data_IF_708778524410
#
_entry.id   IF_708778524410
#
_cell.length_a   1.000
_cell.length_b   1.000
_cell.length_c   1.000
_cell.angle_alpha   90.00
_cell.angle_beta   90.00
_cell.angle_gamma   90.00
#
_symmetry.space_group_name_H-M   'P 1'
#
loop_
_entity.id
_entity.type
_entity.pdbx_description
1 polymer ?
#
# COMPACT_ATOMS: atom_id res chain seq x y z
N UNK A 1 21.22 3.28 -44.76
CA UNK A 1 20.30 2.25 -44.46
C UNK A 1 21.42 1.39 -44.06
N UNK A 2 20.79 0.93 -42.88
CA UNK A 2 22.10 -0.45 -42.42
C UNK A 2 21.95 -1.13 -43.33
N UNK A 3 22.66 -2.52 -42.85
CA UNK A 3 22.57 -3.93 -43.68
C UNK A 3 21.40 -4.21 -42.85
N UNK A 4 20.65 -4.27 -42.25
CA UNK A 4 19.41 -4.99 -41.76
C UNK A 4 18.26 -4.54 -42.19
N UNK A 5 18.39 -3.22 -42.77
CA UNK A 5 17.39 -2.44 -43.04
C UNK A 5 17.23 -2.70 -44.58
N UNK A 6 18.76 -2.79 -45.09
CA UNK A 6 18.75 -3.50 -46.54
C UNK A 6 18.08 -4.58 -46.85
N UNK A 7 18.50 -5.41 -46.04
CA UNK A 7 17.50 -6.93 -45.68
C UNK A 7 16.57 -7.07 -45.85
N UNK A 8 15.69 -6.05 -45.15
CA UNK A 8 14.22 -6.31 -44.26
C UNK A 8 13.67 -5.65 -46.12
N UNK A 9 13.95 -4.63 -46.57
CA UNK A 9 13.65 -3.85 -47.76
C UNK A 9 13.03 -5.41 -48.86
N UNK A 10 14.40 -6.12 -49.12
CA UNK A 10 14.51 -7.23 -49.75
C UNK A 10 13.78 -8.51 -49.39
N UNK A 11 13.26 -9.11 -48.47
CA UNK A 11 12.73 -9.62 -47.93
C UNK A 11 11.28 -9.42 -48.21
N UNK A 12 10.59 -7.87 -48.61
CA UNK A 12 9.28 -7.86 -48.87
C UNK A 12 9.39 -7.89 -50.07
N UNK A 13 10.03 -7.75 -51.24
CA UNK A 13 10.19 -7.71 -52.42
C UNK A 13 9.88 -9.29 -52.97
N UNK A 14 10.39 -10.15 -51.73
CA UNK A 14 10.68 -11.90 -52.12
C UNK A 14 8.75 -12.17 -52.32
N UNK A 15 8.27 -12.86 -53.12
CA UNK A 15 7.00 -13.89 -53.15
C UNK A 15 6.64 -14.54 -51.47
N UNK A 16 5.66 -14.06 -51.52
CA UNK A 16 5.25 -14.97 -50.11
C UNK A 16 5.23 -16.17 -49.86
N UNK A 17 5.24 -16.94 -51.00
CA UNK A 17 5.51 -18.59 -50.41
C UNK A 17 7.10 -18.70 -50.36
N UNK A 18 7.79 -18.22 -50.98
CA UNK A 18 9.14 -18.40 -50.56
C UNK A 18 9.53 -18.12 -49.21
N UNK A 19 9.33 -16.77 -48.57
CA UNK A 19 8.97 -16.25 -47.67
C UNK A 19 8.82 -17.07 -46.18
N UNK A 20 7.26 -18.07 -46.64
CA UNK A 20 6.78 -18.72 -45.96
C UNK A 20 7.94 -20.17 -45.70
N UNK A 21 8.23 -20.62 -46.64
CA UNK A 21 9.17 -21.67 -46.89
C UNK A 21 10.40 -21.36 -46.37
N UNK A 22 11.34 -20.19 -46.44
CA UNK A 22 12.32 -19.91 -46.04
C UNK A 22 11.77 -19.89 -44.28
N UNK A 23 11.19 -19.05 -43.31
CA UNK A 23 10.54 -19.17 -42.63
C UNK A 23 10.23 -20.55 -41.80
N UNK A 24 9.45 -21.26 -42.14
CA UNK A 24 9.53 -22.48 -42.17
C UNK A 24 10.56 -23.21 -41.58
N UNK A 25 11.31 -23.23 -42.44
CA UNK A 25 13.16 -24.22 -43.12
C UNK A 25 13.74 -23.61 -41.61
N UNK A 26 13.87 -22.33 -41.33
CA UNK A 26 14.55 -21.49 -40.05
C UNK A 26 13.58 -21.84 -38.43
N UNK A 27 12.47 -21.91 -38.50
CA UNK A 27 11.84 -22.18 -37.31
C UNK A 27 12.16 -24.13 -36.83
N UNK A 28 12.44 -25.02 -38.23
CA UNK A 28 12.48 -26.20 -37.44
C UNK A 28 14.01 -26.14 -36.93
N UNK A 29 15.22 -25.24 -36.75
CA UNK A 29 16.48 -25.48 -36.66
C UNK A 29 16.34 -24.81 -35.47
N UNK A 30 15.38 -23.41 -35.14
CA UNK A 30 15.30 -22.46 -34.10
C UNK A 30 14.03 -22.23 -33.19
N UNK A 31 13.59 -23.29 -32.31
CA UNK A 31 12.65 -23.58 -31.19
C UNK A 31 11.91 -22.04 -30.94
N UNK A 32 12.77 -21.00 -31.13
CA UNK A 32 12.58 -19.44 -30.42
C UNK A 32 11.48 -19.37 -31.28
N UNK A 33 12.19 -18.84 -32.57
CA UNK A 33 11.34 -18.39 -33.97
C UNK A 33 10.25 -19.34 -34.22
N UNK A 34 10.32 -20.85 -33.97
CA UNK A 34 9.07 -21.29 -34.65
C UNK A 34 8.21 -20.73 -33.16
N UNK A 35 8.04 -20.77 -31.68
CA UNK A 35 7.48 -20.08 -31.16
C UNK A 35 6.92 -19.36 -31.29
N UNK A 36 7.50 -17.84 -31.88
CA UNK A 36 7.16 -16.42 -32.17
C UNK A 36 6.27 -17.23 -33.69
N UNK A 37 6.76 -17.40 -34.29
CA UNK A 37 5.77 -17.47 -35.53
C UNK A 37 4.61 -18.32 -35.32
N UNK A 38 4.15 -19.34 -34.08
CA UNK A 38 2.66 -19.92 -34.22
C UNK A 38 2.45 -18.89 -33.26
N UNK A 39 3.08 -18.15 -32.43
CA UNK A 39 2.56 -17.07 -31.41
C UNK A 39 2.03 -15.61 -32.45
N UNK A 40 2.27 -15.95 -33.17
CA UNK A 40 1.83 -14.60 -34.20
C UNK A 40 0.65 -15.43 -35.61
N UNK A 41 0.88 -16.54 -35.54
CA UNK A 41 -0.46 -16.86 -36.75
C UNK A 41 -1.44 -17.88 -36.29
N UNK A 42 -1.50 -18.11 -34.67
CA UNK A 42 -2.34 -18.72 -34.64
C UNK A 42 -3.85 -17.95 -34.30
N UNK A 43 -4.77 -19.05 -34.94
CA UNK A 43 -6.04 -18.52 -35.04
C UNK A 43 -6.82 -18.28 -33.54
N UNK A 44 -8.05 -18.19 -33.77
CA UNK A 44 -8.70 -17.87 -32.44
C UNK A 44 -9.03 -19.29 -31.67
N UNK A 45 -8.91 -20.51 -32.19
CA UNK A 45 -9.28 -21.49 -31.97
C UNK A 45 -8.01 -22.21 -31.41
N UNK A 46 -6.78 -22.25 -32.19
CA UNK A 46 -5.36 -22.76 -31.32
C UNK A 46 -4.93 -21.71 -30.24
N UNK A 47 -5.02 -20.50 -30.26
CA UNK A 47 -5.25 -19.57 -28.45
C UNK A 47 -6.12 -20.64 -27.98
N UNK A 48 -7.42 -20.50 -27.88
CA UNK A 48 -8.46 -21.21 -26.82
C UNK A 48 -8.01 -22.21 -26.04
N UNK A 49 -7.38 -23.27 -27.81
CA UNK A 49 -7.50 -24.47 -27.13
C UNK A 49 -6.04 -24.56 -26.16
N UNK A 50 -5.23 -23.45 -26.25
CA UNK A 50 -3.67 -23.44 -25.89
C UNK A 50 -3.86 -22.95 -23.87
N UNK A 51 -4.73 -22.08 -24.10
CA UNK A 51 -5.25 -21.42 -23.09
C UNK A 51 -6.14 -22.47 -21.92
N UNK A 52 -6.70 -23.26 -22.40
CA UNK A 52 -7.48 -24.55 -21.85
C UNK A 52 -6.21 -25.57 -21.44
N UNK A 53 -5.60 -25.65 -22.27
CA UNK A 53 -4.25 -26.40 -21.98
C UNK A 53 -3.41 -26.24 -20.43
N UNK A 54 -3.52 -25.19 -20.85
CA UNK A 54 -2.48 -24.62 -19.79
C UNK A 54 -3.25 -24.00 -18.55
N UNK A 55 -4.96 -23.86 -18.54
CA UNK A 55 -5.66 -24.02 -17.35
C UNK A 55 -5.89 -25.36 -16.42
N UNK A 56 -5.88 -26.85 -17.54
CA UNK A 56 -5.82 -27.75 -16.62
C UNK A 56 -4.50 -28.47 -16.38
N UNK A 57 -3.34 -27.37 -16.97
CA UNK A 57 -2.04 -27.91 -16.39
C UNK A 57 -1.65 -27.18 -14.99
N UNK A 58 -2.64 -26.67 -14.58
CA UNK A 58 -2.73 -25.94 -12.80
C UNK A 58 -3.54 -26.82 -12.20
N UNK A 59 -4.51 -27.42 -12.56
CA UNK A 59 -5.49 -28.32 -11.61
C UNK A 59 -4.91 -29.34 -11.90
N UNK A 60 -3.75 -29.37 -12.05
CA UNK A 60 -3.01 -30.79 -12.32
C UNK A 60 -1.58 -31.06 -12.03
N UNK A 61 -1.55 -29.60 -10.66
CA UNK A 61 -0.20 -29.33 -9.79
C UNK A 61 -0.46 -30.58 -9.16
N UNK A 62 0.83 -31.46 -8.37
CA UNK A 62 0.83 -32.23 -7.69
C UNK A 62 2.00 -31.89 -7.26
N UNK A 63 2.24 -31.70 -5.85
CA UNK A 63 3.52 -31.27 -4.56
C UNK A 63 4.13 -32.47 -4.37
N UNK A 64 3.29 -33.51 -4.29
CA UNK A 64 3.60 -35.18 -3.46
C UNK A 64 4.74 -35.53 -4.34
N UNK A 65 4.28 -35.44 -5.66
CA UNK A 65 5.52 -35.81 -6.69
C UNK A 65 6.55 -35.06 -7.26
N UNK A 66 7.11 -33.66 -6.70
CA UNK A 66 7.81 -32.53 -6.96
C UNK A 66 7.70 -31.41 -5.96
N UNK A 67 8.79 -30.59 -5.97
CA UNK A 67 9.02 -29.39 -5.40
C UNK A 67 8.24 -28.27 -6.13
N UNK A 68 7.06 -28.09 -5.75
CA UNK A 68 6.45 -26.64 -6.81
C UNK A 68 7.35 -25.09 -6.49
N UNK A 69 7.79 -24.43 -7.08
CA UNK A 69 8.05 -23.47 -7.00
C UNK A 69 7.02 -21.71 -7.30
N UNK A 70 7.03 -21.31 -6.24
CA UNK A 70 5.59 -20.29 -6.44
C UNK A 70 6.38 -19.45 -7.61
N UNK A 71 7.38 -19.04 -7.39
CA UNK A 71 7.55 -18.12 -8.58
C UNK A 71 7.67 -18.47 -9.59
N UNK A 72 7.64 -19.55 -10.52
CA UNK A 72 7.41 -20.44 -11.54
C UNK A 72 5.97 -20.36 -11.82
N UNK A 73 5.29 -21.14 -10.81
CA UNK A 73 3.74 -20.85 -10.74
C UNK A 73 2.95 -19.36 -11.28
N UNK A 74 3.11 -18.42 -10.69
CA UNK A 74 2.90 -17.25 -10.40
C UNK A 74 3.33 -16.94 -12.30
N UNK A 75 4.56 -17.06 -12.42
CA UNK A 75 4.87 -17.00 -13.83
C UNK A 75 3.64 -17.43 -14.78
N UNK A 76 3.66 -18.58 -14.67
CA UNK A 76 3.28 -19.47 -15.52
C UNK A 76 1.31 -18.84 -15.74
N UNK A 77 0.80 -18.34 -14.23
CA UNK A 77 -0.55 -17.82 -14.44
C UNK A 77 -0.26 -16.40 -15.14
N UNK A 78 0.61 -15.78 -14.86
CA UNK A 78 1.17 -14.64 -15.74
C UNK A 78 0.93 -14.85 -16.63
N UNK A 79 1.69 -15.55 -17.78
CA UNK A 79 1.92 -15.79 -19.14
C UNK A 79 0.72 -16.49 -19.92
N UNK A 80 0.01 -17.22 -18.64
CA UNK A 80 -2.01 -17.17 -19.34
C UNK A 80 -2.47 -16.30 -19.44
N UNK A 81 -2.54 -15.48 -18.56
CA UNK A 81 -3.18 -14.43 -18.64
C UNK A 81 -2.97 -13.29 -19.69
N UNK A 82 -1.88 -13.19 -19.87
CA UNK A 82 -1.11 -12.49 -20.77
C UNK A 82 -1.35 -13.31 -22.59
N UNK A 83 -1.55 -14.44 -22.60
CA UNK A 83 -2.36 -15.56 -23.57
C UNK A 83 -3.60 -15.40 -23.51
N UNK A 84 -4.42 -15.04 -22.77
CA UNK A 84 -6.25 -15.18 -22.72
C UNK A 84 -6.16 -13.67 -23.69
N UNK A 85 -5.41 -12.45 -22.62
CA UNK A 85 -5.96 -11.43 -23.00
C UNK A 85 -5.12 -10.87 -25.10
N UNK A 86 -4.52 -11.49 -25.43
CA UNK A 86 -4.04 -11.60 -26.92
C UNK A 86 -5.31 -12.07 -27.77
N UNK A 87 -5.80 -13.58 -27.38
CA UNK A 87 -7.57 -13.93 -27.62
C UNK A 87 -8.45 -12.96 -27.63
N UNK A 88 -8.47 -12.05 -26.18
CA UNK A 88 -9.67 -11.08 -25.93
C UNK A 88 -9.61 -9.99 -27.03
N UNK A 89 -8.48 -9.54 -27.94
CA UNK A 89 -8.43 -8.62 -28.85
C UNK A 89 -9.62 -9.46 -30.10
N UNK A 90 -9.62 -10.53 -29.88
CA UNK A 90 -10.32 -11.05 -31.77
C UNK A 90 -11.74 -11.36 -30.79
N UNK A 91 -11.81 -12.18 -29.67
CA UNK A 91 -13.05 -13.17 -29.10
C UNK A 91 -13.03 -13.17 -27.69
N UNK A 92 -13.60 -11.57 -27.06
CA UNK A 92 -13.19 -11.03 -25.38
C UNK A 92 -14.63 -12.07 -24.72
N UNK A 93 -15.73 -12.60 -25.36
CA UNK A 93 -16.35 -13.49 -24.35
C UNK A 93 -15.33 -14.78 -24.06
N UNK A 94 -15.31 -15.19 -24.94
CA UNK A 94 -13.95 -16.39 -24.56
C UNK A 94 -12.83 -16.68 -24.20
N UNK A 95 -12.29 -14.90 -24.23
CA UNK A 95 -11.39 -15.12 -23.42
C UNK A 95 -11.62 -14.66 -22.19
N UNK A 96 -12.66 -13.69 -21.79
CA UNK A 96 -13.09 -13.43 -20.28
C UNK A 96 -13.52 -14.87 -19.59
N UNK A 97 -14.27 -15.46 -19.84
CA UNK A 97 -14.61 -17.06 -19.87
C UNK A 97 -13.70 -17.85 -19.69
N UNK A 98 -12.65 -17.84 -20.06
CA UNK A 98 -11.34 -18.66 -19.35
C UNK A 98 -10.32 -17.82 -18.84
N UNK A 99 -10.82 -16.38 -18.45
CA UNK A 99 -9.95 -15.98 -16.69
C UNK A 99 -10.99 -16.18 -16.29
N UNK A 100 -12.39 -16.40 -15.99
CA UNK A 100 -13.15 -17.30 -14.75
C UNK A 100 -12.91 -18.68 -14.41
N UNK A 101 -12.61 -19.31 -15.50
CA UNK A 101 -12.09 -20.50 -15.84
C UNK A 101 -10.54 -20.82 -14.75
N UNK A 102 -9.42 -19.64 -15.13
CA UNK A 102 -8.39 -19.53 -14.55
C UNK A 102 -8.64 -19.55 -13.06
N UNK A 103 -9.56 -18.43 -12.29
CA UNK A 103 -9.81 -17.75 -11.67
C UNK A 103 -10.28 -19.09 -10.67
N UNK A 104 -11.26 -19.75 -11.17
CA UNK A 104 -11.17 -21.41 -10.40
C UNK A 104 -9.88 -21.97 -10.16
N UNK A 105 -8.86 -22.20 -10.46
CA UNK A 105 -7.70 -22.89 -10.19
C UNK A 105 -7.16 -22.29 -8.75
N UNK A 106 -7.45 -21.23 -8.56
CA UNK A 106 -6.78 -20.80 -7.44
C UNK A 106 -6.41 -21.64 -6.17
N UNK A 107 -7.46 -21.95 -5.60
CA UNK A 107 -7.59 -22.90 -4.42
C UNK A 107 -6.43 -24.06 -5.01
N UNK A 108 -6.51 -24.94 -5.66
CA UNK A 108 -6.32 -26.38 -5.87
C UNK A 108 -4.74 -25.27 -5.85
N UNK A 109 -3.77 -24.54 -6.92
CA UNK A 109 -2.94 -23.92 -6.62
C UNK A 109 -2.41 -23.94 -4.88
N UNK A 110 -3.14 -23.03 -4.32
CA UNK A 110 -2.92 -23.43 -3.07
C UNK A 110 -2.25 -23.96 -2.23
N UNK A 111 -3.22 -25.28 -1.95
CA UNK A 111 -3.21 -26.55 -1.42
C UNK A 111 -2.03 -26.84 -1.99
N UNK A 112 -1.46 -26.94 -2.94
CA UNK A 112 -0.12 -27.46 -4.08
C UNK A 112 1.50 -26.85 -3.74
N UNK A 113 0.85 -25.34 -3.63
CA UNK A 113 1.99 -24.66 -3.77
C UNK A 113 2.12 -23.43 -2.37
N UNK A 114 3.20 -23.11 -1.80
CA UNK A 114 3.43 -22.41 -0.41
C UNK A 114 3.70 -21.07 -0.98
N UNK A 115 2.66 -20.35 -0.71
CA UNK A 115 2.74 -18.68 -1.27
C UNK A 115 2.99 -17.80 0.47
N UNK A 116 3.70 -18.07 0.95
CA UNK A 116 4.24 -17.35 1.95
C UNK A 116 4.88 -15.84 1.53
N UNK A 117 4.99 -15.79 0.26
CA UNK A 117 5.62 -14.87 -0.34
C UNK A 117 4.74 -14.15 -1.38
N UNK A 118 3.67 -14.70 -1.07
CA UNK A 118 2.58 -13.81 -1.96
C UNK A 118 2.29 -13.29 -3.58
N UNK A 119 2.77 -14.13 -4.17
CA UNK A 119 3.29 -14.71 -5.95
C UNK A 119 2.39 -14.92 -6.14
N UNK A 120 1.41 -15.98 -5.58
CA UNK A 120 0.34 -16.30 -6.55
C UNK A 120 -0.95 -15.77 -6.12
N UNK A 121 -0.70 -15.25 -4.98
CA UNK A 121 -2.29 -14.30 -4.93
C UNK A 121 -1.64 -13.34 -5.42
N UNK A 122 -0.56 -12.27 -5.54
CA UNK A 122 -0.79 -11.36 -6.57
C UNK A 122 -0.90 -11.36 -7.79
N UNK A 123 -0.60 -12.72 -8.90
CA UNK A 123 -1.04 -13.05 -10.04
C UNK A 123 -2.31 -13.05 -9.98
N UNK A 124 -3.60 -13.78 -9.11
CA UNK A 124 -4.87 -13.42 -9.71
C UNK A 124 -5.03 -12.14 -8.77
N UNK A 125 -5.07 -11.77 -7.85
CA UNK A 125 -5.55 -10.03 -7.11
C UNK A 125 -5.13 -8.78 -8.27
N UNK A 126 -3.78 -9.03 -9.23
CA UNK A 126 -3.88 -7.97 -9.44
C UNK A 126 -3.45 -8.42 -11.03
N UNK A 127 -2.47 -9.23 -11.43
CA UNK A 127 -2.46 -9.34 -12.97
C UNK A 127 -3.91 -10.25 -13.62
N UNK A 128 -4.83 -10.83 -13.40
CA UNK A 128 -6.20 -11.56 -13.77
C UNK A 128 -7.03 -10.63 -13.59
N UNK A 129 -7.25 -9.72 -12.33
CA UNK A 129 -8.16 -8.67 -12.20
C UNK A 129 -8.19 -7.60 -12.93
N UNK A 130 -7.28 -7.25 -13.74
CA UNK A 130 -6.65 -6.24 -14.39
C UNK A 130 -7.17 -6.47 -15.28
N UNK A 131 -6.93 -7.41 -15.88
CA UNK A 131 -7.11 -8.13 -17.87
C UNK A 131 -8.79 -8.38 -17.86
N UNK A 132 -9.56 -8.77 -16.62
CA UNK A 132 -10.16 -9.15 -16.25
C UNK A 132 -11.30 -7.66 -16.45
N UNK A 133 -11.07 -7.06 -16.13
CA UNK A 133 -11.90 -5.88 -15.80
C UNK A 133 -11.72 -5.02 -16.76
N UNK A 134 -10.86 -5.17 -17.66
CA UNK A 134 -10.28 -4.38 -19.30
C UNK A 134 -10.96 -5.26 -20.14
N UNK A 135 -11.19 -6.51 -20.29
CA UNK A 135 -12.17 -7.06 -21.15
C UNK A 135 -13.72 -7.10 -21.03
N UNK A 136 -14.46 -7.56 -19.65
CA UNK A 136 -15.95 -7.31 -19.58
C UNK A 136 -16.73 -6.15 -20.60
N UNK A 137 -15.81 -5.04 -20.43
CA UNK A 137 -16.79 -3.90 -21.08
C UNK A 137 -16.70 -4.16 -22.42
N UNK A 138 -15.58 -5.35 -23.29
CA UNK A 138 -16.16 -5.56 -24.65
C UNK A 138 -16.85 -6.84 -24.68
N UNK A 139 -17.70 -7.32 -23.60
CA UNK A 139 -17.98 -8.38 -24.15
C UNK A 139 -19.59 -8.41 -24.15
N UNK A 140 -20.14 -8.65 -25.29
CA UNK A 140 -21.32 -8.25 -26.07
C UNK A 140 -22.20 -9.72 -26.01
N UNK A 141 -22.03 -10.78 -25.69
CA UNK A 141 -22.77 -11.96 -25.36
C UNK A 141 -22.92 -12.47 -24.15
N UNK A 142 -24.22 -11.79 -23.36
CA UNK A 142 -24.58 -11.78 -22.10
C UNK A 142 -24.87 -13.66 -21.37
N UNK A 143 -25.54 -13.96 -22.71
CA UNK A 143 -25.61 -15.42 -22.39
C UNK A 143 -23.99 -16.20 -21.61
N UNK A 144 -22.99 -15.93 -22.76
CA UNK A 144 -21.50 -16.13 -22.20
C UNK A 144 -20.91 -15.88 -21.15
N UNK A 145 -21.39 -14.49 -21.03
CA UNK A 145 -21.04 -13.56 -19.86
C UNK A 145 -21.70 -13.90 -18.67
N UNK A 146 -22.64 -14.45 -18.53
CA UNK A 146 -23.24 -15.04 -17.26
C UNK A 146 -22.91 -16.41 -17.11
N UNK A 147 -22.41 -17.00 -17.99
CA UNK A 147 -22.09 -18.42 -17.92
C UNK A 147 -20.89 -18.35 -17.19
N UNK A 148 -19.87 -17.87 -17.99
CA UNK A 148 -18.31 -17.69 -16.93
C UNK A 148 -18.20 -17.05 -15.34
N UNK A 149 -19.41 -15.97 -15.26
CA UNK A 149 -19.58 -15.31 -14.01
C UNK A 149 -20.56 -16.11 -13.04
N UNK A 150 -20.84 -17.05 -13.34
CA UNK A 150 -21.48 -18.04 -12.97
C UNK A 150 -20.19 -19.23 -12.17
N UNK A 151 -19.18 -19.48 -13.24
CA UNK A 151 -17.99 -20.18 -12.95
C UNK A 151 -17.45 -19.34 -12.06
N UNK A 152 -17.20 -18.07 -12.33
CA UNK A 152 -15.94 -17.49 -11.35
C UNK A 152 -16.70 -17.65 -9.68
N UNK A 153 -18.09 -17.29 -9.45
CA UNK A 153 -18.73 -17.61 -8.22
C UNK A 153 -19.07 -18.74 -7.83
N UNK A 154 -18.27 -20.12 -8.08
CA UNK A 154 -18.82 -20.86 -7.44
C UNK A 154 -17.95 -21.09 -6.33
N UNK A 155 -17.25 -20.37 -5.45
CA UNK A 155 -16.32 -21.12 -4.52
C UNK A 155 -15.64 -19.79 -4.34
N UNK A 156 -15.85 -19.25 -3.16
CA UNK A 156 -14.83 -18.20 -2.71
C UNK A 156 -13.71 -18.14 -1.70
N UNK A 157 -12.85 -19.07 -1.29
CA UNK A 157 -12.30 -19.65 -0.06
C UNK A 157 -10.73 -18.21 0.17
N UNK A 158 -10.77 -17.63 -0.35
CA UNK A 158 -9.72 -16.36 -0.41
C UNK A 158 -10.27 -15.30 -0.29
N UNK A 159 -11.55 -14.86 -0.28
CA UNK A 159 -12.43 -13.13 -0.88
C UNK A 159 -11.91 -12.75 -1.99
N UNK A 160 -10.97 -13.80 -2.71
CA UNK A 160 -10.52 -13.37 -3.95
C UNK A 160 -11.34 -13.10 -5.40
N UNK A 161 -13.23 -13.52 -4.84
CA UNK A 161 -14.10 -13.62 -6.04
C UNK A 161 -14.79 -12.59 -5.52
N UNK A 162 -14.72 -12.35 -4.29
CA UNK A 162 -15.28 -10.84 -4.17
C UNK A 162 -14.11 -9.70 -4.79
N UNK A 163 -13.28 -9.45 -4.48
CA UNK A 163 -12.34 -8.57 -4.94
C UNK A 163 -13.05 -8.58 -6.90
N UNK A 164 -12.74 -10.07 -7.58
CA UNK A 164 -12.62 -10.31 -8.94
C UNK A 164 -14.34 -9.46 -8.84
N UNK A 165 -15.58 -9.71 -8.36
CA UNK A 165 -16.95 -8.70 -8.83
C UNK A 165 -16.44 -7.36 -8.22
N UNK A 166 -16.05 -6.91 -7.58
CA UNK A 166 -15.35 -5.50 -7.29
C UNK A 166 -14.67 -4.60 -8.74
N UNK A 167 -14.04 -5.62 -9.47
CA UNK A 167 -13.13 -5.21 -10.72
C UNK A 167 -14.22 -5.10 -12.14
N UNK A 168 -15.06 -6.23 -11.87
CA UNK A 168 -15.65 -5.68 -13.20
C UNK A 168 -16.98 -6.10 -12.97
N UNK A 169 -17.77 -5.98 -12.16
CA UNK A 169 -19.11 -5.35 -11.57
C UNK A 169 -19.66 -3.88 -12.45
N UNK A 170 -18.75 -2.77 -12.23
CA UNK A 170 -19.20 -1.43 -12.58
C UNK A 170 -19.84 -1.84 -13.81
N UNK A 171 -19.06 -2.87 -15.17
CA UNK A 171 -19.37 -2.71 -16.50
C UNK A 171 -20.27 -4.35 -16.71
N UNK A 172 -20.88 -4.70 -16.04
CA UNK A 172 -21.98 -6.05 -16.54
C UNK A 172 -23.29 -5.38 -16.13
N UNK A 173 -23.80 -5.97 -16.88
CA UNK A 173 -25.16 -5.53 -17.54
C UNK A 173 -26.31 -5.86 -16.08
N UNK A 174 -26.89 -5.25 -15.33
CA UNK A 174 -27.78 -5.05 -14.31
C UNK A 174 -28.60 -6.62 -14.16
N UNK A 175 -29.56 -7.36 -15.40
CA UNK A 175 -29.67 -8.43 -15.56
C UNK A 175 -29.07 -9.52 -15.68
N UNK A 176 -27.35 -9.90 -15.47
CA UNK A 176 -26.67 -10.75 -15.30
C UNK A 176 -26.17 -10.51 -13.33
N UNK A 177 -26.07 -9.25 -13.21
CA UNK A 177 -26.00 -9.14 -11.62
C UNK A 177 -27.42 -9.27 -10.60
N UNK A 178 -28.07 -9.31 -11.20
CA UNK A 178 -29.72 -9.77 -10.67
C UNK A 178 -29.83 -11.38 -10.70
N UNK A 179 -29.41 -11.83 -11.76
CA UNK A 179 -29.54 -13.24 -11.86
C UNK A 179 -28.08 -13.96 -11.35
N UNK A 180 -27.05 -13.58 -10.68
CA UNK A 180 -26.66 -13.83 -9.70
C UNK A 180 -27.10 -13.41 -8.55
N UNK A 181 -27.22 -12.98 -8.45
CA UNK A 181 -27.64 -12.78 -7.06
C UNK A 181 -28.86 -13.26 -6.61
N UNK A 182 -29.82 -13.69 -7.17
CA UNK A 182 -31.09 -14.70 -6.99
C UNK A 182 -30.90 -16.24 -7.17
N UNK A 183 -29.15 -16.78 -8.08
CA UNK A 183 -29.11 -17.83 -8.00
C UNK A 183 -27.76 -18.39 -6.72
N UNK A 184 -27.04 -17.48 -6.08
CA UNK A 184 -26.61 -16.95 -5.08
C UNK A 184 -27.54 -17.41 -3.89
N UNK A 185 -28.85 -16.38 -3.99
CA UNK A 185 -29.47 -16.55 -2.70
C UNK A 185 -30.06 -17.81 -2.61
N UNK A 186 -30.15 -18.89 -3.76
CA UNK A 186 -30.53 -19.77 -3.32
C UNK A 186 -29.15 -20.78 -2.53
N UNK A 187 -28.59 -20.60 -2.24
CA UNK A 187 -27.39 -21.15 -1.58
C UNK A 187 -27.51 -21.26 -0.29
N UNK A 188 -27.12 -22.39 0.94
CA UNK A 188 -27.38 -21.87 2.11
C UNK A 188 -26.02 -20.81 2.66
N UNK A 189 -26.52 -20.37 4.01
CA UNK A 189 -25.61 -19.19 4.67
C UNK A 189 -25.25 -20.14 5.70
N UNK A 190 -23.47 -20.30 5.62
CA UNK A 190 -22.83 -21.29 6.55
C UNK A 190 -23.37 -20.64 8.47
N UNK A 191 -23.59 -21.59 8.89
CA UNK A 191 -23.72 -21.37 10.34
C UNK A 191 -22.79 -20.73 10.86
N UNK A 192 -23.10 -19.39 12.06
CA UNK A 192 -22.03 -18.63 12.87
C UNK A 192 -20.97 -19.58 13.93
N UNK A 193 -20.07 -19.49 13.22
CA UNK A 193 -18.99 -19.98 13.70
C UNK A 193 -18.79 -19.34 15.36
N UNK A 194 -18.41 -20.06 16.39
CA UNK A 194 -18.56 -19.55 17.70
C UNK A 194 -17.37 -18.58 18.13
N UNK A 195 -16.21 -18.48 17.12
CA UNK A 195 -15.32 -17.59 17.78
C UNK A 195 -15.73 -16.01 17.16
N UNK A 196 -16.80 -15.29 16.52
CA UNK A 196 -17.29 -14.37 16.33
C UNK A 196 -17.29 -13.66 15.07
N UNK A 197 -15.86 -14.62 14.35
CA UNK A 197 -15.61 -13.59 12.95
C UNK A 197 -16.14 -15.07 12.16
N UNK A 198 -17.37 -14.49 11.61
CA UNK A 198 -17.85 -15.28 10.38
C UNK A 198 -17.71 -14.68 8.99
N UNK A 199 -16.55 -15.45 8.47
CA UNK A 199 -16.72 -15.36 6.98
C UNK A 199 -17.51 -15.86 6.29
N UNK A 200 -18.85 -15.29 5.60
CA UNK A 200 -19.49 -16.54 4.43
C UNK A 200 -19.21 -15.64 3.12
N UNK A 201 -18.18 -16.49 2.18
CA UNK A 201 -17.57 -15.91 1.07
C UNK A 201 -19.14 -15.93 0.40
N UNK A 202 -20.02 -16.38 0.15
CA UNK A 202 -21.68 -16.55 -0.38
C UNK A 202 -22.17 -14.93 -0.32
N UNK A 203 -21.73 -14.47 1.61
CA UNK A 203 -22.74 -13.78 1.56
C UNK A 203 -21.64 -12.33 0.83
N UNK A 204 -20.03 -12.87 0.80
CA UNK A 204 -19.30 -11.19 0.72
C UNK A 204 -19.80 -11.39 -0.98
N UNK A 205 -19.96 -12.14 -1.98
CA UNK A 205 -20.15 -12.06 -2.91
C UNK A 205 -21.45 -11.21 -3.41
N UNK A 206 -22.34 -11.72 -2.86
CA UNK A 206 -23.52 -10.72 -2.66
C UNK A 206 -23.25 -9.72 -2.37
N UNK A 207 -22.49 -9.09 -1.09
CA UNK A 207 -22.78 -7.52 -1.28
C UNK A 207 -21.81 -7.14 -1.97
N UNK A 208 -20.72 -7.68 -2.66
CA UNK A 208 -20.02 -6.90 -4.07
C UNK A 208 -20.75 -6.74 -5.09
N UNK A 209 -21.81 -7.92 -5.49
CA UNK A 209 -22.96 -7.63 -6.83
C UNK A 209 -23.92 -6.47 -6.61
N UNK A 210 -24.19 -6.09 -4.82
CA UNK A 210 -25.67 -5.18 -4.43
C UNK A 210 -24.36 -3.77 -4.94
N UNK A 211 -23.13 -3.84 -4.53
CA UNK A 211 -22.43 -2.66 -4.72
C UNK A 211 -22.28 -2.43 -6.11
N UNK A 212 -22.20 -3.44 -6.86
CA UNK A 212 -21.90 -2.91 -8.50
C UNK A 212 -23.19 -2.53 -9.26
N UNK A 213 -24.13 -2.53 -8.69
CA UNK A 213 -25.41 -1.82 -8.87
C UNK A 213 -25.81 -0.86 -8.22
N UNK A 214 -25.40 -0.65 -7.12
CA UNK A 214 -26.01 0.61 -6.08
C UNK A 214 -26.83 0.62 -5.36
N UNK A 215 -27.47 -0.49 -4.72
CA UNK A 215 -28.53 -1.30 -3.91
C UNK A 215 -28.10 -1.28 -2.93
N UNK A 216 -28.06 0.12 -2.18
CA UNK A 216 -27.94 0.30 -0.52
C UNK A 216 -28.85 -0.65 0.37
N UNK A 217 -30.39 -1.15 -0.10
CA UNK A 217 -30.90 -0.82 0.35
C UNK A 217 -30.84 -2.66 0.91
N UNK A 218 -30.97 -3.54 -0.11
CA UNK A 218 -30.42 -4.63 -0.43
C UNK A 218 -29.31 -4.78 0.49
N UNK A 219 -28.67 -4.52 0.38
CA UNK A 219 -26.61 -4.51 1.11
C UNK A 219 -27.56 -4.67 2.19
N UNK A 220 -28.02 -3.07 2.76
CA UNK A 220 -28.32 -2.89 4.29
C UNK A 220 -28.94 -4.15 5.05
N UNK A 221 -29.80 -4.71 4.30
CA UNK A 221 -31.06 -5.89 4.75
C UNK A 221 -30.31 -7.44 5.06
N UNK A 222 -29.52 -7.74 3.58
CA UNK A 222 -28.14 -8.84 3.72
C UNK A 222 -27.57 -8.72 4.71
N UNK A 223 -26.66 -7.76 5.32
CA UNK A 223 -26.24 -7.25 6.47
C UNK A 223 -26.57 -7.74 7.57
N UNK A 224 -28.05 -6.64 7.98
CA UNK A 224 -28.92 -7.35 9.02
C UNK A 224 -29.80 -8.32 8.95
N UNK A 225 -29.52 -9.43 8.04
CA UNK A 225 -29.62 -11.07 8.46
C UNK A 225 -28.69 -11.93 8.42
N UNK A 226 -27.40 -11.27 8.20
CA UNK A 226 -26.88 -12.53 7.98
C UNK A 226 -25.45 -12.40 9.28
N UNK A 227 -24.81 -11.25 9.17
CA UNK A 227 -23.25 -11.01 10.30
C UNK A 227 -23.82 -9.34 11.03
N UNK A 228 -24.51 -8.87 10.95
CA UNK A 228 -25.16 -7.64 11.42
C UNK A 228 -24.26 -6.66 10.70
N UNK A 229 -24.84 -5.47 10.85
CA UNK A 229 -24.32 -4.20 10.59
C UNK A 229 -22.78 -3.53 10.95
N UNK A 230 -21.79 -4.31 10.26
CA UNK A 230 -20.58 -3.30 10.75
C UNK A 230 -20.21 -2.33 10.03
N UNK A 231 -19.12 -1.60 11.04
CA UNK A 231 -18.49 -0.11 11.00
C UNK A 231 -17.76 -0.36 9.24
N UNK A 232 -17.23 -1.90 8.74
CA UNK A 232 -17.09 -1.38 7.33
C UNK A 232 -17.62 -1.87 6.63
N UNK A 233 -18.67 -2.49 6.82
CA UNK A 233 -20.41 -2.19 5.93
C UNK A 233 -20.32 -1.20 5.45
N UNK A 234 -20.57 -0.26 6.98
CA UNK A 234 -20.91 1.24 6.99
C UNK A 234 -20.28 2.18 5.78
N UNK A 235 -18.34 1.88 5.96
CA UNK A 235 -18.16 2.45 4.91
C UNK A 235 -18.21 2.22 3.82
N UNK A 236 -18.47 1.11 3.26
CA UNK A 236 -18.53 0.73 2.01
C UNK A 236 -20.55 1.37 1.65
N UNK A 237 -21.14 1.83 2.48
CA UNK A 237 -22.32 1.87 2.19
C UNK A 237 -22.46 3.25 2.11
N UNK A 238 -21.73 3.73 2.83
CA UNK A 238 -21.13 5.54 2.61
C UNK A 238 -20.38 5.82 1.06
N UNK A 239 -19.70 5.06 0.77
CA UNK A 239 -19.08 4.98 -0.56
C UNK A 239 -20.28 4.99 -1.94
N UNK A 240 -21.20 3.81 -1.55
CA UNK A 240 -22.10 3.96 -2.63
C UNK A 240 -23.11 5.10 -2.30
N UNK A 241 -23.52 5.11 -1.18
CA UNK A 241 -24.00 7.01 -1.20
C UNK A 241 -23.44 8.33 -2.02
N UNK A 242 -21.79 8.50 -1.68
CA UNK A 242 -21.66 9.00 -2.89
C UNK A 242 -21.50 8.93 -4.07
N UNK A 243 -21.21 7.49 -4.45
CA UNK A 243 -21.37 7.25 -6.12
C UNK A 243 -23.06 7.77 -6.65
N UNK A 244 -23.82 7.44 -5.62
CA UNK A 244 -25.35 7.95 -5.86
C UNK A 244 -25.62 9.68 -5.70
N UNK A 245 -24.33 10.48 -5.74
CA UNK A 245 -24.66 12.13 -5.07
C UNK A 245 -25.53 11.93 -4.06
N UNK A 246 -25.72 11.55 -2.75
CA UNK A 246 -26.45 11.27 -1.59
C UNK A 246 -25.25 11.62 -1.04
N UNK A 247 -24.46 12.76 -0.53
CA UNK A 247 -23.44 13.30 0.36
C UNK A 247 -24.12 13.41 1.77
N UNK A 248 -25.30 13.38 2.08
CA UNK A 248 -26.06 13.64 3.48
C UNK A 248 -25.94 12.44 3.80
N UNK A 249 -26.98 11.09 2.83
CA UNK A 249 -27.16 10.12 3.34
C UNK A 249 -25.82 9.27 3.53
N UNK A 250 -24.24 9.49 2.90
CA UNK A 250 -23.11 8.73 3.18
C UNK A 250 -22.41 9.60 4.26
N UNK A 251 -22.66 10.95 4.75
CA UNK A 251 -22.59 11.50 6.04
C UNK A 251 -23.37 10.70 7.26
N UNK A 252 -24.36 10.71 7.15
CA UNK A 252 -25.09 10.18 7.99
C UNK A 252 -24.65 8.65 8.24
N UNK A 253 -24.50 8.05 7.42
CA UNK A 253 -23.64 6.48 7.50
C UNK A 253 -22.31 6.62 8.13
N UNK A 254 -21.76 7.29 7.88
CA UNK A 254 -20.02 7.53 8.78
C UNK A 254 -20.53 7.95 10.14
N UNK A 255 -21.33 8.75 10.59
CA UNK A 255 -21.43 9.27 11.81
C UNK A 255 -21.97 8.18 12.65
N UNK A 256 -22.53 7.16 12.41
CA UNK A 256 -23.08 6.10 12.80
C UNK A 256 -21.94 4.81 13.29
N UNK A 257 -20.77 5.03 12.77
CA UNK A 257 -19.78 4.08 13.36
C UNK A 257 -19.05 4.58 14.48
N UNK A 258 -18.85 3.73 15.21
CA UNK A 258 -18.58 4.16 16.66
C UNK A 258 -17.28 3.36 16.79
N UNK A 259 -16.90 1.78 16.28
CA UNK A 259 -15.88 1.43 16.54
C UNK A 259 -14.30 2.11 16.41
N UNK A 260 -13.95 2.40 17.05
CA UNK A 260 -12.77 3.04 17.23
C UNK A 260 -11.67 2.45 16.25
N UNK A 261 -11.50 1.43 15.93
CA UNK A 261 -10.95 0.74 14.59
C UNK A 261 -11.17 1.12 13.54
N UNK A 262 -11.85 1.21 13.27
CA UNK A 262 -12.64 1.98 11.72
C UNK A 262 -12.58 3.22 11.77
N UNK A 263 -12.87 3.83 12.88
CA UNK A 263 -12.76 5.35 12.70
C UNK A 263 -11.72 5.72 12.23
N UNK A 264 -10.52 4.95 12.81
CA UNK A 264 -8.75 5.33 12.89
C UNK A 264 -8.07 4.82 11.39
N UNK A 265 -9.15 3.91 10.66
CA UNK A 265 -8.77 3.00 9.13
C UNK A 265 -8.26 4.67 8.04
N UNK A 266 -7.48 4.87 7.74
CA UNK A 266 -6.85 5.75 6.63
C UNK A 266 -8.59 5.66 5.55
N UNK A 267 -9.29 4.90 5.27
CA UNK A 267 -10.51 4.62 3.83
C UNK A 267 -11.69 5.57 4.99
N UNK A 268 -12.08 5.61 6.11
CA UNK A 268 -12.75 6.14 7.15
C UNK A 268 -12.19 7.93 7.03
N UNK A 269 -11.17 8.31 7.38
CA UNK A 269 -10.53 10.02 7.39
C UNK A 269 -10.69 10.17 5.39
N UNK A 270 -10.57 9.52 4.63
CA UNK A 270 -10.70 9.85 3.16
C UNK A 270 -12.16 10.03 2.70
N UNK A 271 -13.00 9.00 3.06
CA UNK A 271 -14.14 9.08 3.08
C UNK A 271 -14.87 10.78 3.42
N UNK A 272 -14.67 10.48 4.56
CA UNK A 272 -15.27 11.68 5.18
C UNK A 272 -14.98 13.42 4.99
N UNK A 273 -13.48 13.54 4.81
CA UNK A 273 -12.92 14.32 3.87
C UNK A 273 -13.41 14.84 2.16
N UNK A 274 -13.53 14.03 1.53
CA UNK A 274 -14.09 13.74 0.44
C UNK A 274 -15.79 14.27 0.39
N UNK A 275 -16.61 13.72 1.79
CA UNK A 275 -18.06 14.10 2.23
C UNK A 275 -17.97 15.26 2.68
N UNK A 276 -17.29 15.92 3.38
CA UNK A 276 -16.93 17.11 3.89
C UNK A 276 -16.71 18.30 3.00
N UNK A 277 -15.78 17.87 2.36
CA UNK A 277 -15.36 18.95 1.21
C UNK A 277 -16.25 19.19 -0.20
N UNK A 278 -16.83 18.11 -0.64
CA UNK A 278 -18.26 18.49 -1.53
C UNK A 278 -19.74 18.81 -0.79
N UNK A 279 -19.62 18.96 0.61
CA UNK A 279 -20.62 19.66 1.24
C UNK A 279 -20.22 20.89 1.39
N UNK A 280 -18.58 21.14 1.26
CA UNK A 280 -18.30 22.72 2.01
C UNK A 280 -18.32 23.32 3.30
N UNK A 281 -17.98 22.02 3.90
CA UNK A 281 -18.21 21.95 5.81
C UNK A 281 -16.42 22.26 6.17
N UNK A 282 -15.97 23.39 5.36
CA UNK A 282 -14.72 24.16 5.73
C UNK A 282 -14.20 23.89 7.52
N UNK A 283 -15.88 24.48 8.27
CA UNK A 283 -14.54 24.56 9.52
C UNK A 283 -14.14 23.09 9.97
N UNK A 284 -15.55 21.84 9.73
CA UNK A 284 -15.09 20.33 10.04
C UNK A 284 -13.90 20.22 9.51
N UNK A 285 -13.22 20.19 8.34
CA UNK A 285 -12.24 19.97 7.65
C UNK A 285 -11.29 20.47 8.09
N UNK A 286 -11.08 22.38 8.66
CA UNK A 286 -10.02 22.81 9.24
C UNK A 286 -9.74 22.03 10.38
N UNK A 287 -10.60 21.81 11.10
CA UNK A 287 -10.75 21.27 12.94
C UNK A 287 -9.84 19.37 12.33
N UNK A 288 -9.75 18.86 11.61
CA UNK A 288 -9.75 17.52 11.43
C UNK A 288 -8.58 18.06 10.69
N UNK A 289 -8.29 18.67 9.90
CA UNK A 289 -6.49 18.88 9.27
C UNK A 289 -5.39 19.40 10.65
N UNK A 290 -5.87 20.55 11.20
CA UNK A 290 -5.44 21.28 12.35
C UNK A 290 -4.94 20.06 13.43
N UNK A 291 -6.14 19.32 13.92
CA UNK A 291 -5.47 18.12 14.72
C UNK A 291 -4.47 17.07 13.97
N UNK A 292 -4.49 16.52 13.10
CA UNK A 292 -3.53 16.10 12.25
C UNK A 292 -2.14 16.51 12.46
N UNK A 293 -1.99 17.78 12.01
CA UNK A 293 -0.86 18.65 11.80
C UNK A 293 -0.18 18.71 13.96
N UNK A 294 -1.44 18.99 14.65
CA UNK A 294 -1.29 19.43 15.90
C UNK A 294 -0.97 17.44 16.84
N UNK A 295 -1.16 16.70 16.16
CA UNK A 295 -1.28 15.41 16.92
C UNK A 295 -0.03 14.60 15.94
N UNK A 296 0.61 14.60 14.77
CA UNK A 296 1.47 14.46 14.00
C UNK A 296 1.66 15.19 13.15
N UNK A 297 2.88 16.32 13.88
CA UNK A 297 3.67 17.36 13.15
C UNK A 297 4.56 16.68 12.04
N UNK A 298 4.41 16.69 10.63
CA UNK A 298 5.03 16.64 9.52
C UNK A 298 5.19 17.64 8.77
N UNK A 299 5.89 17.64 7.80
CA UNK A 299 5.93 18.45 6.50
C UNK A 299 4.82 18.07 5.53
N UNK A 300 4.67 17.06 5.31
CA UNK A 300 3.19 16.49 4.59
C UNK A 300 1.70 16.76 5.38
N UNK A 301 1.82 16.79 6.95
CA UNK A 301 0.71 16.88 6.85
C UNK A 301 0.45 18.36 7.11
N UNK A 302 1.09 19.24 7.46
CA UNK A 302 1.44 21.05 7.09
C UNK A 302 0.64 21.10 5.68
N UNK A 303 1.40 20.42 4.89
CA UNK A 303 1.59 20.75 3.33
C UNK A 303 -0.43 20.59 3.21
N UNK A 304 -0.56 19.39 3.87
CA UNK A 304 -2.23 19.03 3.32
C UNK A 304 -2.98 20.16 4.22
N UNK A 305 -2.68 20.49 4.87
CA UNK A 305 -3.57 21.70 5.48
C UNK A 305 -3.45 23.06 4.78
N UNK A 306 -2.28 23.37 4.50
CA UNK A 306 -1.90 25.04 3.96
C UNK A 306 -2.69 24.60 2.87
N UNK A 307 -2.59 23.65 1.73
CA UNK A 307 -3.39 23.08 0.54
C UNK A 307 -4.95 23.35 0.58
N UNK A 308 -5.37 23.21 1.99
CA UNK A 308 -7.37 23.23 1.98
C UNK A 308 -7.49 24.17 2.55
N UNK A 309 -6.86 24.87 3.94
CA UNK A 309 -7.24 25.98 4.99
C UNK A 309 -6.46 27.22 4.36
N UNK A 310 -5.16 27.40 3.54
CA UNK A 310 -4.36 28.57 2.91
C UNK A 310 -3.37 28.85 4.09
N UNK A 311 -2.27 30.12 3.21
CA UNK A 311 -1.43 30.30 4.28
C UNK A 311 -1.54 30.56 5.50
N UNK A 312 -2.75 31.58 5.68
CA UNK A 312 -3.00 32.29 7.08
C UNK A 312 -3.25 31.32 8.42
N UNK A 313 -4.02 30.55 8.07
CA UNK A 313 -4.76 29.22 9.25
C UNK A 313 -3.34 28.67 8.93
N UNK A 314 -2.30 27.97 7.87
CA UNK A 314 -1.24 27.15 8.20
C UNK A 314 -0.37 27.99 9.17
N UNK A 315 -0.35 29.15 9.01
CA UNK A 315 0.35 30.03 10.01
C UNK A 315 0.54 29.99 11.32
N UNK A 316 -1.30 30.17 11.35
CA UNK A 316 -1.74 30.10 13.11
C UNK A 316 -1.65 28.57 13.41
N UNK A 317 -1.58 27.29 12.90
CA UNK A 317 -1.83 25.65 13.41
C UNK A 317 -0.11 25.90 13.96
N UNK A 318 1.14 26.56 13.01
CA UNK A 318 2.40 26.64 13.31
C UNK A 318 2.51 27.22 14.62
N UNK A 319 2.53 28.31 14.89
CA UNK A 319 2.24 29.26 16.24
C UNK A 319 1.65 28.02 17.35
N UNK A 320 0.21 27.72 17.06
CA UNK A 320 -0.25 26.59 17.95
C UNK A 320 0.87 25.42 18.20
N UNK A 321 1.23 25.00 17.54
CA UNK A 321 2.30 23.67 17.43
C UNK A 321 3.45 24.21 18.36
N UNK A 322 4.14 25.78 18.23
CA UNK A 322 5.09 26.28 18.79
C UNK A 322 4.53 26.26 20.20
N UNK A 323 3.41 27.06 20.80
CA UNK A 323 3.06 26.78 22.19
C UNK A 323 2.61 26.01 22.45
N UNK A 324 2.23 24.91 22.06
CA UNK A 324 1.91 23.81 22.11
C UNK A 324 3.25 22.90 23.09
N UNK A 325 4.30 23.18 22.09
CA UNK A 325 5.72 22.47 22.12
C UNK A 325 5.92 22.74 23.52
N UNK A 326 6.61 24.68 23.66
CA UNK A 326 6.34 25.46 24.98
C UNK A 326 5.99 25.24 26.07
N UNK A 327 4.62 24.92 26.13
CA UNK A 327 3.80 24.34 26.76
C UNK A 327 4.31 23.20 27.75
N UNK A 328 4.18 22.37 27.03
CA UNK A 328 4.87 21.00 27.50
C UNK A 328 6.23 20.98 27.68
N UNK A 329 7.23 21.77 27.62
CA UNK A 329 8.34 22.37 27.76
C UNK A 329 8.42 22.53 29.22
N UNK A 330 7.44 23.94 29.16
CA UNK A 330 7.01 24.55 31.31
C UNK A 330 6.65 22.99 31.96
N UNK A 331 6.16 22.55 31.27
CA UNK A 331 5.43 21.15 32.76
C UNK A 331 6.48 20.55 32.66
N UNK A 332 7.66 20.21 31.53
CA UNK A 332 8.97 19.47 32.02
C UNK A 332 8.46 17.83 31.24
N UNK A 333 7.68 18.24 30.72
CA UNK A 333 6.84 17.11 29.64
C UNK A 333 7.57 16.90 28.29
N UNK A 334 8.01 15.35 28.01
CA UNK A 334 8.08 15.32 26.74
C UNK A 334 8.32 15.68 25.20
N UNK A 335 9.05 16.49 24.27
CA UNK A 335 8.11 17.06 23.36
C UNK A 335 8.42 16.05 22.15
N UNK A 336 7.98 16.30 21.44
CA UNK A 336 7.45 15.27 19.76
C UNK A 336 8.23 15.88 19.21
N UNK A 337 9.45 15.38 18.53
CA UNK A 337 10.27 15.47 18.31
C UNK A 337 10.39 15.93 16.82
N UNK A 338 9.09 15.02 16.09
CA UNK A 338 8.56 15.53 14.82
C UNK A 338 7.97 16.72 14.74
N UNK A 339 7.72 17.72 15.89
CA UNK A 339 7.27 19.06 16.08
C UNK A 339 8.22 19.75 16.18
N UNK A 340 9.67 19.99 16.89
CA UNK A 340 10.78 20.31 16.83
C UNK A 340 11.70 20.48 15.44
N UNK A 341 11.65 18.80 15.10
CA UNK A 341 11.82 18.97 13.28
C UNK A 341 11.26 20.30 12.84
N UNK A 342 9.98 20.37 12.65
CA UNK A 342 9.28 20.71 11.78
C UNK A 342 9.55 22.51 11.86
N UNK A 343 9.44 22.75 13.34
CA UNK A 343 9.38 23.95 14.07
C UNK A 343 10.72 24.30 13.17
N UNK A 344 11.82 23.82 13.91
CA UNK A 344 13.06 23.75 13.23
C UNK A 344 13.75 24.53 11.81
N UNK A 345 13.10 23.35 11.20
CA UNK A 345 12.69 24.12 9.40
C UNK A 345 11.94 25.30 9.00
N UNK A 346 11.08 25.72 10.16
CA UNK A 346 10.01 26.68 9.69
C UNK A 346 10.89 28.08 10.44
N UNK A 347 11.97 27.74 11.02
CA UNK A 347 12.49 29.03 11.44
C UNK A 347 12.36 29.40 13.25
N UNK A 348 12.02 28.44 13.75
CA UNK A 348 11.63 29.03 15.22
C UNK A 348 12.63 27.98 15.40
N UNK A 349 14.20 27.60 15.44
CA UNK A 349 14.94 27.04 15.63
C UNK A 349 15.67 27.30 17.10
N UNK A 350 16.04 28.47 17.12
CA UNK A 350 16.41 29.34 18.47
C UNK A 350 15.97 28.92 19.64
N UNK A 351 14.31 28.96 19.49
CA UNK A 351 13.53 28.56 21.04
C UNK A 351 13.37 27.07 20.98
N UNK A 352 13.66 26.65 19.89
CA UNK A 352 13.42 24.72 19.64
C UNK A 352 14.69 24.40 20.88
N UNK A 353 16.03 25.12 20.27
CA UNK A 353 17.80 24.77 20.81
C UNK A 353 17.17 24.53 22.52
N UNK A 354 16.73 25.74 23.20
CA UNK A 354 16.45 25.36 24.36
C UNK A 354 15.42 24.49 25.14
N UNK A 355 14.86 24.08 24.13
CA UNK A 355 13.42 22.55 24.41
C UNK A 355 14.31 21.40 24.29
N UNK A 356 15.13 21.26 23.72
CA UNK A 356 16.19 19.71 23.84
C UNK A 356 16.53 19.49 25.25
N UNK A 357 16.78 20.48 25.65
CA UNK A 357 17.34 19.56 27.59
C UNK A 357 16.37 18.86 27.82
N UNK A 358 14.72 18.99 27.62
CA UNK A 358 13.94 18.08 27.69
C UNK A 358 13.86 16.55 27.14
N UNK A 359 14.21 16.71 26.50
CA UNK A 359 14.23 15.26 25.39
C UNK A 359 14.85 14.16 26.38
N UNK A 360 15.87 14.28 27.24
CA UNK A 360 16.57 13.55 28.38
C UNK A 360 15.23 12.46 28.96
N UNK A 361 14.53 13.12 29.30
CA UNK A 361 13.58 12.32 29.95
C UNK A 361 12.30 11.64 29.38
N UNK A 362 12.39 11.69 27.79
CA UNK A 362 11.46 11.89 27.05
C UNK A 362 11.51 9.81 26.86
N UNK A 363 10.77 8.77 26.90
CA UNK A 363 10.60 7.32 26.67
C UNK A 363 10.67 6.82 25.81
N UNK A 364 10.73 7.51 24.88
CA UNK A 364 10.12 6.93 23.23
C UNK A 364 10.61 7.16 22.13
N UNK A 365 11.86 7.33 21.89
CA UNK A 365 12.59 8.09 20.70
C UNK A 365 13.37 6.99 20.31
N UNK A 366 13.45 6.32 19.12
CA UNK A 366 14.31 6.27 18.38
C UNK A 366 15.30 6.52 18.25
N UNK A 367 16.44 6.19 17.39
CA UNK A 367 17.88 6.89 17.30
C UNK A 367 17.40 7.63 15.78
N UNK A 368 16.94 7.13 15.17
CA UNK A 368 16.58 7.31 13.59
C UNK A 368 15.93 8.75 13.51
N UNK A 369 15.01 9.10 14.66
CA UNK A 369 14.13 10.54 14.71
C UNK A 369 15.19 11.30 15.64
N UNK A 370 15.67 10.81 16.17
CA UNK A 370 17.01 12.02 16.81
C UNK A 370 18.05 12.34 16.17
N UNK A 371 18.67 11.31 15.08
CA UNK A 371 19.56 11.68 14.19
C UNK A 371 19.21 12.94 13.07
N UNK A 372 17.63 12.83 12.66
CA UNK A 372 17.20 13.86 11.89
C UNK A 372 17.21 14.99 12.51
N UNK A 373 16.17 14.84 13.50
CA UNK A 373 16.71 16.31 14.65
C UNK A 373 17.73 16.81 14.78
N UNK A 374 19.21 16.34 15.10
CA UNK A 374 20.42 16.67 15.10
C UNK A 374 20.95 16.95 13.68
N UNK A 375 20.74 16.04 12.68
CA UNK A 375 20.76 17.15 11.21
C UNK A 375 20.12 18.39 10.72
N UNK A 376 19.12 18.54 11.11
CA UNK A 376 17.76 19.26 11.01
C UNK A 376 18.66 20.72 11.44
N UNK A 377 18.74 20.78 12.84
CA UNK A 377 19.79 21.47 13.39
C UNK A 377 21.08 22.03 12.74
N UNK A 378 22.28 21.34 12.35
CA UNK A 378 22.45 20.60 11.93
C UNK A 378 22.85 22.27 10.87
N UNK A 379 21.98 22.08 9.72
CA UNK A 379 22.12 22.36 8.55
C UNK A 379 21.02 23.78 8.63
N UNK A 380 20.82 24.52 9.50
CA UNK A 380 19.92 25.05 10.26
C UNK A 380 21.06 26.28 10.47
N UNK A 381 22.19 25.60 10.98
CA UNK A 381 23.25 26.41 11.66
C UNK A 381 22.89 26.67 12.95
N UNK A 382 22.31 25.75 13.19
CA UNK A 382 22.30 25.66 14.90
C UNK A 382 22.48 24.66 16.15
N UNK A 383 24.37 24.77 16.26
CA UNK A 383 25.21 24.15 16.91
C UNK A 383 25.19 23.77 17.94
N UNK A 384 24.46 24.55 18.78
CA UNK A 384 24.12 23.96 20.38
C UNK A 384 23.10 23.05 20.37
N UNK A 385 21.75 23.20 19.90
CA UNK A 385 20.50 22.01 19.13
C UNK A 385 21.03 20.53 19.21
N UNK A 386 21.85 20.51 17.78
CA UNK A 386 22.92 20.26 17.05
C UNK A 386 23.83 18.60 18.34
N UNK A 387 24.27 19.86 18.95
CA UNK A 387 24.69 19.13 19.80
C UNK A 387 24.21 18.42 21.06
N UNK A 388 22.84 18.85 21.21
CA UNK A 388 22.79 18.57 22.37
C UNK A 388 21.65 17.23 22.76
N UNK A 389 20.89 17.25 21.17
CA UNK A 389 21.05 16.06 20.90
C UNK A 389 21.82 14.65 20.58
N UNK A 390 22.82 15.21 20.34
CA UNK A 390 23.91 14.29 20.45
C UNK A 390 24.57 13.95 21.69
N UNK A 391 24.42 14.45 22.51
CA UNK A 391 24.60 13.91 23.82
C UNK A 391 23.49 13.24 24.39
N UNK A 392 22.05 13.70 24.27
CA UNK A 392 21.05 12.93 24.60
C UNK A 392 21.41 11.51 24.15
N UNK A 393 21.88 11.07 22.73
CA UNK A 393 22.04 9.94 22.38
C UNK A 393 23.73 8.81 23.11
N UNK A 394 24.42 9.70 23.02
CA UNK A 394 25.49 9.49 23.71
C UNK A 394 25.30 8.71 25.34
N UNK A 395 24.99 9.64 26.11
CA UNK A 395 24.77 9.10 27.38
C UNK A 395 23.80 8.31 27.64
N UNK A 396 22.58 7.89 26.43
CA UNK A 396 21.87 6.88 26.54
C UNK A 396 22.51 5.79 26.14
N UNK A 397 23.56 5.85 25.21
CA UNK A 397 23.99 4.01 24.63
C UNK A 397 25.19 3.57 26.00
N UNK A 398 26.15 5.18 26.64
CA UNK A 398 27.22 4.41 27.50
C UNK A 398 26.40 4.11 28.81
N UNK A 399 25.10 4.92 29.37
CA UNK A 399 23.99 4.26 30.52
C UNK A 399 23.55 3.06 30.39
N UNK A 400 23.11 2.38 28.73
CA UNK A 400 22.26 1.43 28.75
C UNK A 400 23.64 0.58 28.53
N UNK A 401 24.78 0.78 28.31
CA UNK A 401 26.10 -0.10 27.79
C UNK A 401 25.82 -1.15 26.65
N UNK A 402 25.25 -0.48 25.35
CA UNK A 402 24.72 -1.04 24.58
C UNK A 402 26.25 -1.08 23.31
N UNK A 403 27.16 -1.75 23.42
CA UNK A 403 28.41 -2.47 23.00
C UNK A 403 28.44 -1.76 21.30
N UNK A 404 27.36 -2.26 20.79
CA UNK A 404 27.68 -2.57 19.46
C UNK A 404 27.40 -1.33 18.98
N UNK A 405 27.01 -0.42 19.69
CA UNK A 405 26.82 1.38 19.21
C UNK A 405 27.45 2.24 19.43
N UNK A 406 28.54 1.74 20.18
CA UNK A 406 29.88 2.60 20.77
C UNK A 406 30.48 3.20 19.63
N UNK A 407 30.76 2.37 18.33
CA UNK A 407 31.43 3.12 17.45
C UNK A 407 30.49 4.47 17.05
N UNK A 408 29.21 4.69 17.07
CA UNK A 408 28.38 5.40 16.53
C UNK A 408 28.34 6.53 17.58
N UNK A 409 28.46 6.02 19.05
CA UNK A 409 28.60 7.15 19.73
C UNK A 409 30.09 7.66 20.07
N UNK A 410 31.09 7.38 19.62
CA UNK A 410 32.50 7.76 19.48
C UNK A 410 32.43 8.86 18.50
N UNK A 411 31.94 8.33 17.06
CA UNK A 411 31.81 9.34 16.22
C UNK A 411 30.92 10.57 16.25
N UNK A 412 30.02 10.53 17.61
CA UNK A 412 29.26 11.33 17.97
C UNK A 412 30.04 12.89 18.63
N UNK A 413 30.81 12.06 19.18
CA UNK A 413 32.07 12.64 20.12
C UNK A 413 32.81 13.83 19.15
N UNK A 414 33.40 13.10 18.18
CA UNK A 414 33.78 14.13 17.31
C UNK A 414 33.06 15.40 16.34
N UNK A 415 31.80 14.86 15.93
CA UNK A 415 30.94 15.88 15.41
C UNK A 415 30.79 17.00 16.61
N UNK A 416 30.62 16.54 18.19
CA UNK A 416 30.40 17.46 18.96
C UNK A 416 32.13 18.64 18.75
N UNK A 417 32.88 18.03 19.63
CA UNK A 417 34.11 18.70 19.04
C UNK A 417 34.10 19.72 18.24
N UNK A 418 33.62 19.34 16.74
CA UNK A 418 33.93 20.05 15.71
C UNK A 418 32.93 21.26 15.57
N UNK A 419 31.17 21.25 16.12
CA UNK A 419 30.42 21.59 16.15
C UNK A 419 30.68 23.10 17.73
N UNK A 420 31.15 22.47 18.54
CA UNK A 420 31.50 23.14 19.49
C UNK A 420 31.79 24.37 19.16
N UNK A 421 32.72 24.35 17.84
CA UNK A 421 33.72 25.86 17.20
C UNK A 421 32.96 27.09 17.23
N UNK A 422 31.44 26.31 16.67
CA UNK A 422 30.60 27.44 16.63
C UNK A 422 29.51 27.57 17.28
N UNK A 423 29.90 27.49 19.09
CA UNK A 423 28.75 27.45 19.65
C UNK A 423 29.57 28.63 20.70
N UNK A 424 28.95 30.05 20.74
CA UNK A 424 29.38 31.10 21.80
C UNK A 424 28.69 30.86 23.14
N UNK A 425 27.28 30.84 23.24
CA UNK A 425 27.06 30.73 23.84
C UNK A 425 26.28 29.16 24.69
N UNK A 426 26.49 28.47 25.76
CA UNK A 426 25.43 27.27 25.93
C UNK A 426 24.94 27.35 26.75
N UNK A 427 24.20 28.45 27.13
CA UNK A 427 22.66 29.37 28.07
C UNK A 427 22.65 28.16 28.95
N UNK A 428 24.14 28.48 29.75
CA UNK A 428 24.21 27.80 31.23
C UNK A 428 24.65 25.94 30.97
N UNK A 429 24.63 25.48 30.32
CA UNK A 429 24.72 24.33 30.14
C UNK A 429 26.14 24.08 30.20
N UNK A 430 27.22 22.63 30.43
CA UNK A 430 28.28 22.06 30.34
C UNK A 430 28.93 22.74 29.14
N UNK A 431 29.86 23.25 28.91
CA UNK A 431 30.32 23.27 27.38
C UNK A 431 31.02 21.91 27.02
N UNK A 432 31.77 21.87 25.73
CA UNK A 432 31.79 20.76 25.09
C UNK A 432 33.63 19.95 26.08
N UNK A 433 34.09 20.92 26.38
CA UNK A 433 35.47 20.02 27.43
C UNK A 433 34.57 19.67 28.54
N UNK A 434 33.82 20.49 29.62
CA UNK A 434 33.13 19.95 30.93
C UNK A 434 32.42 18.77 30.32
N UNK A 435 31.22 18.81 29.24
CA UNK A 435 30.48 17.77 29.19
C UNK A 435 31.83 16.53 28.93
N UNK A 436 32.44 16.73 28.19
CA UNK A 436 33.77 15.45 27.65
C UNK A 436 34.02 14.59 29.15
N UNK A 437 34.70 15.52 30.12
CA UNK A 437 35.13 15.31 31.37
C UNK A 437 34.11 14.94 32.19
N UNK A 438 33.30 15.00 32.01
CA UNK A 438 31.66 14.69 32.80
C UNK A 438 31.34 13.02 32.31
N UNK A 439 31.26 12.70 30.79
CA UNK A 439 30.99 11.71 30.50
C UNK A 439 32.31 10.40 30.76
N UNK A 440 33.34 11.08 30.58
CA UNK A 440 34.70 10.26 30.77
C UNK A 440 34.73 10.01 32.54
N UNK A 441 34.42 10.95 33.43
CA UNK A 441 34.10 10.15 34.68
C UNK A 441 33.17 9.21 34.80
N UNK A 442 32.23 9.72 34.52
CA UNK A 442 31.27 8.58 34.50
C UNK A 442 31.22 7.37 34.02
N UNK A 443 31.64 7.36 33.23
CA UNK A 443 31.96 5.76 32.02
C UNK A 443 33.31 5.24 31.47
N UNK A 444 34.24 5.93 33.07
CA UNK A 444 35.74 5.47 32.03
C UNK A 444 36.50 3.98 32.31
N UNK A 445 35.21 2.87 32.56
CA UNK A 445 34.97 1.68 32.44
C UNK A 445 35.41 0.54 31.08
N UNK A 446 34.10 2.12 30.72
CA UNK A 446 33.62 2.00 28.79
C UNK A 446 35.28 1.88 27.82
N UNK A 447 36.16 0.63 28.24
CA UNK A 447 37.42 0.98 27.53
C UNK A 447 37.54 1.06 25.94
N UNK A 448 36.35 0.57 25.52
CA UNK A 448 36.05 0.19 24.22
C UNK A 448 35.71 0.95 23.21
N UNK A 449 34.65 1.98 24.10
CA UNK A 449 34.27 3.34 23.61
C UNK A 449 35.37 4.56 23.75
N UNK A 450 36.15 4.18 24.58
CA UNK A 450 37.22 5.37 24.74
C UNK A 450 38.24 4.83 23.37
N UNK A 451 38.47 3.93 23.26
CA UNK A 451 39.52 3.54 22.17
C UNK A 451 38.86 3.78 20.66
N UNK A 452 37.56 3.89 20.18
CA UNK A 452 37.10 4.74 19.33
C UNK A 452 37.40 5.29 19.27
N UNK A 453 36.89 6.56 20.52
CA UNK A 453 36.77 8.10 20.48
C UNK A 453 38.62 8.47 19.99
N UNK A 454 39.27 7.70 20.48
CA UNK A 454 40.94 8.27 20.28
C UNK A 454 41.34 8.03 19.25
N UNK A 455 40.73 6.99 18.48
CA UNK A 455 41.09 6.36 17.03
C UNK A 455 40.35 7.60 15.89
N UNK A 456 39.93 8.40 16.40
CA UNK A 456 39.08 9.65 15.80
C UNK A 456 37.97 8.78 15.33
N UNK A 457 37.74 7.71 15.05
CA UNK A 457 36.59 6.79 14.77
C UNK A 457 36.44 5.06 15.00
#
# INVERSE_FOLDING_TARGET
>A
MTVLEKLAARLRDLPSDELVELLVRAAEENPKLKKELVDKTADVKDLTAAAKRGITALTKLDAETRILDASKISRKVEDLVRQIDRLGERAPNEAFALLCNLLGTEQHIHEEVDDSSGLITDAFRVTLMKSAARLVGRCHNNKMLLTAMRTACLADPFGTVALFIDAVGPSLPDEIVETLLTDLGKRPVAAPHASGHHFDANVEMRKRLLVAIGDIERFTELCGSTTGLHGRDMLTIAEMYIEHDDLQGAEQTLAKITDARVIEMPKFRELQFRIWRSLGKHDAINAMLRSDVLSHPRRATLNTYRSACGEEAANDVIKDLAAKVEAAAKKKQPSNPNALILLTELGYGEKMTDMVTHLQKAPLLNFGDLLNLARTFQTRGLFLGASLVLRIMINRILDEGRSTEYTYAASWVVNLQTWSRHITDWHGLPDHREYYDQIHKKHERKTAFWAAVRRGW
#
